data_IF_723824227720
#
_entry.id   IF_723824227720
#
_cell.length_a   1.000
_cell.length_b   1.000
_cell.length_c   1.000
_cell.angle_alpha   90.00
_cell.angle_beta   90.00
_cell.angle_gamma   90.00
#
_symmetry.space_group_name_H-M   'P 1'
#
loop_
_entity.id
_entity.type
_entity.pdbx_description
1 polymer ?
#
# COMPACT_ATOMS: atom_id res chain seq x y z
N UNK A 1 2.49 3.12 -5.39
CA UNK A 1 3.45 3.01 -6.21
C UNK A 1 4.59 3.93 -4.98
N UNK A 2 5.89 3.05 -5.55
CA UNK A 2 7.14 3.74 -4.48
C UNK A 2 7.57 3.90 -5.64
N UNK A 3 8.27 4.95 -6.71
CA UNK A 3 9.81 5.00 -7.03
C UNK A 3 10.56 4.30 -6.77
N UNK A 4 11.43 3.37 -7.04
CA UNK A 4 12.50 2.70 -6.00
C UNK A 4 14.12 3.68 -6.41
N UNK A 5 13.49 4.51 -7.64
CA UNK A 5 14.75 5.50 -8.14
C UNK A 5 15.10 6.75 -7.33
N UNK A 6 14.28 6.92 -6.16
CA UNK A 6 13.95 7.82 -5.57
C UNK A 6 14.96 7.78 -3.93
N UNK A 7 15.84 8.56 -4.03
CA UNK A 7 16.54 8.35 -2.85
C UNK A 7 15.83 8.07 -1.64
N UNK A 8 15.22 8.55 -1.15
CA UNK A 8 14.64 8.35 0.13
C UNK A 8 13.07 7.48 0.00
N UNK A 9 12.59 6.90 -1.38
CA UNK A 9 11.72 5.71 -1.17
C UNK A 9 12.63 4.43 -1.37
N UNK A 10 14.04 4.89 -1.70
CA UNK A 10 14.74 3.64 -1.67
C UNK A 10 15.21 3.71 -0.11
N UNK A 11 15.42 4.32 0.75
CA UNK A 11 16.23 5.01 2.25
C UNK A 11 15.11 4.24 2.72
N UNK A 12 13.71 4.34 2.77
CA UNK A 12 12.32 3.97 3.50
C UNK A 12 12.27 2.32 3.04
N UNK A 13 13.02 1.94 2.27
CA UNK A 13 12.17 0.42 1.49
C UNK A 13 13.74 -0.29 1.95
N UNK A 14 14.89 0.08 2.09
CA UNK A 14 15.79 -0.50 2.96
C UNK A 14 15.55 -0.68 4.36
N UNK A 15 15.06 0.43 5.26
CA UNK A 15 14.79 0.32 6.66
C UNK A 15 13.92 -0.80 6.66
N UNK A 16 12.62 -0.58 6.01
CA UNK A 16 11.62 -1.93 6.27
C UNK A 16 12.35 -3.17 6.15
N UNK A 17 13.03 -3.39 4.91
CA UNK A 17 13.48 -4.93 5.50
C UNK A 17 14.26 -5.00 6.48
N UNK A 18 15.00 -3.80 6.81
CA UNK A 18 15.71 -4.28 8.18
C UNK A 18 14.91 -4.43 9.39
N UNK A 19 13.63 -3.62 9.87
CA UNK A 19 13.34 -3.64 10.43
C UNK A 19 11.85 -5.04 10.31
N UNK A 20 12.08 -5.34 9.49
CA UNK A 20 11.61 -6.85 9.06
C UNK A 20 12.13 -7.96 9.52
N UNK A 21 13.67 -7.88 8.93
CA UNK A 21 14.70 -8.86 9.32
C UNK A 21 14.63 -9.02 10.95
N UNK A 22 14.87 -8.28 11.92
CA UNK A 22 15.02 -8.05 12.98
C UNK A 22 13.72 -7.98 14.08
N UNK A 23 12.58 -8.32 13.23
CA UNK A 23 10.99 -8.21 14.45
C UNK A 23 11.34 -10.00 14.89
N UNK A 24 10.78 -9.78 16.34
CA UNK A 24 10.43 -10.95 16.89
C UNK A 24 9.38 -11.34 16.69
N UNK A 25 9.12 -13.26 16.34
CA UNK A 25 8.43 -13.83 16.20
C UNK A 25 7.40 -14.07 17.32
N UNK A 26 5.98 -13.55 16.61
CA UNK A 26 4.65 -13.37 17.97
C UNK A 26 4.71 -14.55 18.79
N UNK A 27 4.67 -14.80 19.94
CA UNK A 27 4.35 -15.47 20.84
C UNK A 27 3.29 -16.68 20.31
N UNK A 28 3.80 -17.70 20.91
CA UNK A 28 3.19 -18.94 20.66
C UNK A 28 1.82 -19.11 21.08
N UNK A 29 0.45 -19.66 21.14
CA UNK A 29 -0.44 -20.12 22.15
C UNK A 29 0.38 -20.69 23.07
N UNK A 30 0.41 -20.36 24.41
CA UNK A 30 0.93 -21.00 25.42
C UNK A 30 2.04 -20.75 26.53
N UNK A 31 2.97 -19.70 25.44
CA UNK A 31 3.70 -18.88 26.01
C UNK A 31 3.19 -17.75 26.72
N UNK A 32 3.83 -17.37 28.14
CA UNK A 32 3.58 -16.59 29.41
C UNK A 32 4.62 -15.59 28.91
N UNK A 33 5.67 -15.65 28.50
CA UNK A 33 6.90 -14.78 28.20
C UNK A 33 7.54 -14.50 26.85
N UNK A 34 7.25 -13.29 26.21
CA UNK A 34 8.17 -13.41 24.90
C UNK A 34 9.60 -13.25 25.46
N UNK A 35 10.20 -14.54 24.98
CA UNK A 35 11.88 -14.13 25.19
C UNK A 35 12.82 -13.59 24.52
N UNK A 36 12.96 -12.48 24.21
CA UNK A 36 13.57 -11.23 23.27
C UNK A 36 14.82 -10.74 24.26
N UNK A 37 16.29 -11.30 23.62
CA UNK A 37 17.31 -10.68 24.70
C UNK A 37 17.49 -8.90 24.56
N UNK A 38 17.61 -8.41 25.58
CA UNK A 38 17.99 -6.92 26.04
C UNK A 38 18.17 -6.26 24.69
N UNK A 39 19.18 -6.51 23.73
CA UNK A 39 20.12 -5.99 23.08
C UNK A 39 19.24 -6.21 21.62
N UNK A 40 18.72 -7.62 21.49
CA UNK A 40 17.87 -8.00 20.10
C UNK A 40 17.01 -6.94 20.15
N UNK A 41 16.01 -6.62 21.21
CA UNK A 41 15.13 -5.52 21.45
C UNK A 41 15.56 -4.22 21.26
N UNK A 42 16.35 -4.11 21.70
CA UNK A 42 17.32 -2.51 21.23
C UNK A 42 17.59 -2.69 19.78
N UNK A 43 18.16 -3.40 19.47
CA UNK A 43 18.47 -3.46 17.82
C UNK A 43 17.17 -3.34 16.67
N UNK A 44 16.09 -4.04 16.86
CA UNK A 44 14.47 -3.78 16.65
C UNK A 44 14.09 -2.35 17.00
N UNK A 45 13.86 -1.82 18.13
CA UNK A 45 13.40 -1.09 18.31
C UNK A 45 14.12 0.38 17.43
N UNK A 46 15.72 0.29 17.48
CA UNK A 46 16.13 1.55 17.05
C UNK A 46 15.46 1.12 14.96
N UNK A 47 16.28 0.27 14.63
CA UNK A 47 15.38 -0.42 13.25
C UNK A 47 13.79 0.26 12.89
N UNK A 48 12.80 0.24 14.12
CA UNK A 48 11.87 0.26 13.21
C UNK A 48 11.98 2.34 13.87
N UNK A 49 12.49 2.69 14.95
CA UNK A 49 12.98 4.31 14.95
C UNK A 49 13.33 4.59 13.17
N UNK A 50 13.98 3.96 12.70
CA UNK A 50 14.90 4.56 11.06
C UNK A 50 14.02 4.17 10.13
N UNK A 51 12.97 3.15 10.50
CA UNK A 51 12.05 2.86 9.11
C UNK A 51 10.64 3.98 9.42
N UNK A 52 10.41 4.29 10.86
CA UNK A 52 9.31 5.87 10.88
C UNK A 52 9.98 6.84 10.30
N UNK A 53 11.28 7.07 11.00
CA UNK A 53 12.16 8.70 10.10
C UNK A 53 12.32 8.37 8.63
N UNK A 54 12.55 7.20 8.15
CA UNK A 54 12.94 7.00 6.72
C UNK A 54 11.21 6.97 5.94
N UNK A 55 10.43 6.82 6.66
CA UNK A 55 9.08 6.72 5.92
C UNK A 55 8.63 8.13 5.93
N UNK A 56 8.47 9.01 7.04
CA UNK A 56 8.19 10.47 7.07
C UNK A 56 8.71 11.23 6.00
N UNK A 57 9.91 10.69 5.74
CA UNK A 57 11.00 11.73 4.44
C UNK A 57 10.78 11.48 3.09
N UNK A 58 10.65 9.90 2.74
CA UNK A 58 9.79 10.05 1.55
C UNK A 58 8.65 9.95 1.54
N UNK A 59 7.70 10.09 2.61
CA UNK A 59 6.06 10.71 1.96
C UNK A 59 6.54 11.82 1.76
N UNK A 60 7.01 12.84 2.97
CA UNK A 60 6.89 14.47 2.09
C UNK A 60 7.40 14.28 0.83
N UNK A 61 8.31 13.63 0.65
CA UNK A 61 9.03 14.35 -1.00
C UNK A 61 8.23 13.67 -1.55
N UNK A 62 7.38 12.59 -1.65
CA UNK A 62 6.58 11.81 -2.46
C UNK A 62 5.08 12.94 -2.53
N UNK A 63 4.94 13.49 -1.28
CA UNK A 63 4.08 14.80 -1.50
C UNK A 63 4.00 15.90 -1.99
N UNK A 64 5.59 16.57 -2.22
CA UNK A 64 6.52 17.46 -3.48
C UNK A 64 6.45 17.53 -4.76
N UNK A 65 7.14 16.18 -4.89
CA UNK A 65 7.45 15.77 -6.38
C UNK A 65 5.97 15.55 -6.75
N UNK A 66 4.53 15.60 -6.41
CA UNK A 66 3.55 15.34 -6.70
C UNK A 66 2.55 16.53 -7.99
N UNK A 67 3.42 17.51 -7.77
CA UNK A 67 3.28 18.62 -8.60
C UNK A 67 4.36 19.01 -9.78
N UNK A 68 5.25 18.06 -9.60
CA UNK A 68 6.64 17.99 -10.41
C UNK A 68 6.68 17.20 -11.22
N UNK A 69 6.29 16.20 -10.98
CA UNK A 69 7.04 14.51 -11.80
C UNK A 69 6.39 14.15 -12.85
N UNK A 70 5.09 14.62 -13.25
CA UNK A 70 4.15 13.75 -14.27
C UNK A 70 3.97 15.11 -15.45
N UNK A 71 3.68 14.52 -16.15
CA UNK A 71 3.37 14.97 -17.80
C UNK A 71 1.56 15.44 -17.69
N UNK A 72 1.25 16.44 -18.03
CA UNK A 72 0.15 16.84 -18.42
C UNK A 72 -1.19 15.25 -18.75
N UNK A 73 -0.32 14.87 -19.36
CA UNK A 73 -1.36 13.53 -19.53
C UNK A 73 -1.57 12.28 -19.03
N UNK A 74 -0.23 12.15 -18.06
CA UNK A 74 -0.32 10.96 -17.28
C UNK A 74 -0.68 11.45 -15.75
N UNK A 75 -0.84 13.39 -15.46
CA UNK A 75 -2.09 13.81 -14.08
C UNK A 75 -3.40 13.55 -14.17
N UNK A 76 -4.12 13.58 -15.80
CA UNK A 76 -5.16 13.30 -16.15
C UNK A 76 -5.43 12.46 -15.90
N UNK A 77 -4.73 10.96 -16.60
CA UNK A 77 -4.79 9.78 -16.06
C UNK A 77 -4.92 9.35 -14.74
N UNK A 78 -3.95 9.44 -13.66
CA UNK A 78 -4.15 9.72 -12.67
C UNK A 78 -5.50 10.29 -11.76
N UNK A 79 -5.65 11.33 -12.31
CA UNK A 79 -7.40 11.65 -11.69
C UNK A 79 -8.70 11.05 -12.49
N UNK A 80 -8.21 10.15 -13.76
CA UNK A 80 -9.64 9.54 -14.20
C UNK A 80 -9.49 8.06 -13.44
N UNK A 81 -8.39 7.33 -13.03
CA UNK A 81 -8.15 6.38 -12.54
C UNK A 81 -8.40 6.69 -10.89
N UNK A 82 -8.30 7.86 -9.78
CA UNK A 82 -8.98 8.13 -8.96
C UNK A 82 -10.20 8.13 -8.82
N UNK A 83 -10.97 8.68 -9.57
CA UNK A 83 -12.55 8.54 -9.84
C UNK A 83 -12.95 7.24 -9.94
N UNK A 84 -12.22 6.03 -10.87
CA UNK A 84 -12.73 4.99 -11.25
C UNK A 84 -12.73 4.36 -9.83
N UNK A 85 -11.64 4.44 -8.85
CA UNK A 85 -11.30 3.87 -7.81
C UNK A 85 -12.43 3.94 -6.75
N UNK A 86 -12.87 5.22 -6.88
CA UNK A 86 -13.89 5.87 -5.72
C UNK A 86 -15.37 5.22 -6.18
N UNK A 87 -15.69 4.92 -7.72
CA UNK A 87 -16.78 4.07 -8.06
C UNK A 87 -16.35 2.59 -7.55
N UNK A 88 -15.34 2.34 -7.60
CA UNK A 88 -14.93 0.72 -7.76
C UNK A 88 -15.00 0.39 -6.01
N UNK A 89 -14.87 1.52 -4.92
CA UNK A 89 -15.29 1.55 -3.61
C UNK A 89 -16.95 1.48 -2.97
N UNK A 90 -17.52 2.03 -3.87
CA UNK A 90 -18.57 2.40 -3.69
C UNK A 90 -19.73 1.62 -3.35
N UNK A 91 -20.31 1.77 -2.60
CA UNK A 91 -21.20 1.03 -1.46
C UNK A 91 -22.79 0.65 -2.91
N UNK A 92 -22.75 1.83 -2.94
CA UNK A 92 -23.76 2.33 -3.68
C UNK A 92 -24.42 2.37 -5.07
N UNK A 93 -22.72 1.28 -5.69
CA UNK A 93 -22.77 1.18 -6.95
C UNK A 93 -23.18 -0.42 -7.09
N UNK A 94 -23.59 -0.84 -8.28
CA UNK A 94 -24.09 -2.22 -8.57
C UNK A 94 -22.47 -3.27 -8.25
N UNK A 95 -22.27 -4.70 -8.42
CA UNK A 95 -21.21 -5.40 -8.16
C UNK A 95 -20.24 -4.89 -9.97
N UNK A 96 -21.46 -5.32 -10.88
CA UNK A 96 -20.61 -5.00 -11.93
C UNK A 96 -20.05 -4.18 -12.40
N UNK A 97 -20.46 -2.88 -11.68
CA UNK A 97 -20.19 -1.16 -12.10
C UNK A 97 -18.29 -1.55 -11.47
N UNK A 98 -18.35 -1.49 -10.03
CA UNK A 98 -17.42 -1.61 -9.24
C UNK A 98 -16.35 -2.60 -9.60
N UNK A 99 -16.55 -3.87 -10.30
CA UNK A 99 -15.39 -4.45 -11.22
C UNK A 99 -15.03 -4.11 -12.50
N UNK A 100 -16.08 -3.11 -13.41
CA UNK A 100 -15.68 -2.69 -14.42
C UNK A 100 -14.53 -1.17 -13.95
N UNK A 101 -15.19 -0.39 -13.06
CA UNK A 101 -14.70 0.33 -12.62
C UNK A 101 -13.02 -0.01 -12.30
N UNK A 102 -12.96 -0.88 -11.15
CA UNK A 102 -11.66 -1.26 -11.24
C UNK A 102 -10.77 -2.02 -12.14
N UNK A 103 -10.92 -2.73 -13.35
CA UNK A 103 -10.46 -2.76 -14.57
C UNK A 103 -9.77 -1.75 -15.05
N UNK A 104 -11.25 -0.74 -15.56
CA UNK A 104 -10.74 0.51 -15.66
C UNK A 104 -9.42 1.34 -14.95
N UNK A 105 -9.18 1.72 -13.89
CA UNK A 105 -8.88 2.32 -13.19
C UNK A 105 -7.12 1.32 -13.26
N UNK A 106 -6.93 -0.01 -12.88
CA UNK A 106 -5.95 -0.63 -13.33
C UNK A 106 -5.31 -0.28 -14.82
N UNK A 107 -5.95 -0.02 -15.57
CA UNK A 107 -5.47 0.23 -17.16
C UNK A 107 -4.96 1.29 -17.08
N UNK A 108 -5.71 2.37 -17.13
CA UNK A 108 -5.17 4.01 -16.50
C UNK A 108 -3.95 4.64 -15.71
N UNK A 109 -4.17 3.11 -14.94
CA UNK A 109 -2.43 3.08 -14.09
C UNK A 109 -1.35 2.35 -14.35
N UNK A 110 -1.78 1.63 -15.48
CA UNK A 110 -0.76 1.04 -16.30
C UNK A 110 0.17 1.34 -16.86
N UNK A 111 2.03 1.40 -16.73
CA UNK A 111 2.76 1.98 -17.02
C UNK A 111 3.15 3.46 -16.35
N UNK A 112 2.41 3.70 -15.25
CA UNK A 112 2.11 5.04 -14.50
C UNK A 112 2.53 5.37 -13.25
N UNK A 113 1.65 3.67 -12.41
CA UNK A 113 1.88 3.56 -11.50
C UNK A 113 1.14 1.87 -10.94
N UNK A 114 2.03 0.98 -10.76
CA UNK A 114 2.14 -0.08 -10.40
C UNK A 114 1.81 -0.70 -8.37
N UNK A 115 0.40 -0.73 -9.01
CA UNK A 115 0.01 -0.44 -7.04
C UNK A 115 0.24 -1.85 -6.55
N UNK A 116 0.15 -1.68 -4.94
CA UNK A 116 0.86 -2.97 -4.14
C UNK A 116 0.30 -3.95 -4.38
N UNK A 117 0.34 -5.17 -4.12
CA UNK A 117 -0.55 -6.37 -4.40
C UNK A 117 -1.05 -6.44 -2.92
N UNK A 118 -0.44 -6.32 -1.55
CA UNK A 118 -1.88 -6.25 -0.62
C UNK A 118 -3.19 -5.06 -0.72
N UNK A 119 -2.74 -4.22 -0.86
CA UNK A 119 -4.11 -3.13 -1.54
C UNK A 119 -4.74 -3.48 -2.80
N UNK A 120 -4.05 -3.91 -3.44
CA UNK A 120 -5.40 -4.83 -5.01
C UNK A 120 -6.14 -5.66 -4.25
N UNK A 121 -5.48 -6.81 -3.42
CA UNK A 121 -6.19 -8.10 -2.66
C UNK A 121 -7.33 -7.63 -2.03
N UNK A 122 -6.49 -6.61 -0.85
CA UNK A 122 -8.16 -5.68 -0.51
C UNK A 122 -9.19 -5.39 -0.88
N UNK A 123 -9.08 -4.46 -2.01
CA UNK A 123 -10.13 -3.84 -2.99
C UNK A 123 -10.54 -5.26 -3.61
N UNK A 124 -10.06 -6.42 -4.46
CA UNK A 124 -10.25 -7.16 -4.99
C UNK A 124 -11.87 -8.05 -4.08
N UNK A 125 -11.36 -8.46 -2.87
CA UNK A 125 -11.97 -9.13 -1.63
C UNK A 125 -13.16 -7.94 -1.57
N UNK A 126 -13.33 -6.75 -1.47
CA UNK A 126 -14.24 -6.11 -1.11
C UNK A 126 -15.51 -5.93 -2.30
N UNK A 127 -14.88 -5.96 -3.62
CA UNK A 127 -15.87 -5.96 -4.68
C UNK A 127 -16.27 -7.32 -4.72
N UNK A 128 -15.30 -8.95 -4.21
CA UNK A 128 -15.68 -9.98 -5.05
C UNK A 128 -17.14 -10.35 -3.69
N UNK A 129 -16.63 -10.32 -2.50
CA UNK A 129 -17.53 -10.72 -1.41
C UNK A 129 -19.16 -9.85 -1.51
N UNK A 130 -19.48 -9.07 -2.31
CA UNK A 130 -20.62 -8.48 -2.45
C UNK A 130 -21.32 -8.84 -4.00
N UNK A 131 -20.15 -9.68 -4.52
CA UNK A 131 -20.60 -10.44 -5.79
C UNK A 131 -21.11 -12.06 -4.99
N UNK A 132 -20.81 -11.95 -3.86
CA UNK A 132 -21.39 -13.36 -3.82
C UNK A 132 -22.59 -12.91 -2.91
N UNK A 133 -22.40 -11.81 -2.43
CA UNK A 133 -23.98 -11.34 -1.55
C UNK A 133 -25.57 -11.71 -2.73
N UNK A 134 -25.02 -11.12 -3.77
CA UNK A 134 -25.63 -10.45 -5.29
C UNK A 134 -26.30 -11.43 -5.74
N UNK A 135 -25.82 -12.74 -5.50
CA UNK A 135 -25.68 -14.33 -6.41
C UNK A 135 -26.59 -15.29 -5.32
N UNK A 136 -27.39 -15.07 -4.51
CA UNK A 136 -27.93 -15.16 -3.50
C UNK A 136 -29.42 -15.17 -2.91
N UNK A 137 -29.89 -14.06 -3.69
CA UNK A 137 -31.21 -13.96 -3.30
C UNK A 137 -31.91 -14.06 -4.87
#
# INVERSE_FOLDING_TARGET
MTDMREPLTLAFHRARVHADDLRPEPPHAGDTETTLAPADFVDYRDAVGDYAATFDAAEREARRRKQAGFSPIEREALDRARKLISVASDSGATAAERQAAYKKARAELDGLIDVPPLAAERLERQIAGELERGRGD
#
